data_IF_311669419501
#
_entry.id   IF_311669419501
#
_cell.length_a   1.000
_cell.length_b   1.000
_cell.length_c   1.000
_cell.angle_alpha   90.00
_cell.angle_beta   90.00
_cell.angle_gamma   90.00
#
_symmetry.space_group_name_H-M   'P 1'
#
loop_
_entity.id
_entity.type
_entity.pdbx_description
1 polymer ?
#
# COMPACT_ATOMS: atom_id res chain seq x y z
N UNK A 1 -10.92 -22.65 7.22
CA UNK A 1 -10.87 -23.64 7.86
C UNK A 1 -9.93 -24.58 6.67
N UNK A 2 -10.12 -24.89 5.61
CA UNK A 2 -9.20 -25.89 4.42
C UNK A 2 -7.78 -25.47 4.81
N UNK A 3 -7.32 -24.16 5.29
CA UNK A 3 -5.59 -23.99 5.37
C UNK A 3 -5.50 -24.69 6.48
N UNK A 4 -6.11 -24.95 7.43
CA UNK A 4 -5.82 -25.76 8.52
C UNK A 4 -5.60 -27.67 8.00
N UNK A 5 -4.78 -28.49 8.70
CA UNK A 5 -4.03 -28.11 9.78
C UNK A 5 -2.65 -27.65 8.82
N UNK A 6 -1.21 -26.93 9.83
CA UNK A 6 -0.41 -26.11 9.24
C UNK A 6 0.80 -27.45 9.24
N UNK A 7 2.05 -27.65 8.72
CA UNK A 7 2.73 -28.78 8.88
C UNK A 7 2.66 -29.06 7.07
N UNK A 8 1.97 -29.06 6.06
CA UNK A 8 1.59 -29.04 5.20
C UNK A 8 2.32 -28.14 3.96
N UNK A 9 3.13 -29.30 2.84
CA UNK A 9 3.42 -28.31 1.43
C UNK A 9 2.55 -27.67 1.20
N UNK A 10 1.92 -26.18 1.44
CA UNK A 10 0.86 -25.54 0.76
C UNK A 10 0.74 -25.27 -0.81
N UNK A 11 -0.16 -25.25 -1.02
CA UNK A 11 -0.55 -24.70 -2.77
C UNK A 11 -1.11 -23.48 -2.63
N UNK A 12 -1.22 -22.43 -3.71
CA UNK A 12 -2.27 -21.24 -3.68
C UNK A 12 -3.24 -22.02 -4.62
N UNK A 13 -3.59 -20.73 -5.90
CA UNK A 13 -5.17 -20.83 -6.76
C UNK A 13 -4.58 -21.29 -8.12
N UNK A 14 -5.55 -21.55 -8.85
CA UNK A 14 -6.05 -21.64 -10.42
C UNK A 14 -5.63 -20.29 -10.67
N UNK A 15 -4.61 -19.69 -10.91
CA UNK A 15 -4.32 -18.35 -11.55
C UNK A 15 -5.24 -18.10 -12.67
N UNK A 16 -5.40 -18.89 -13.56
CA UNK A 16 -6.72 -18.50 -14.20
C UNK A 16 -8.35 -18.72 -14.15
N UNK A 17 -8.41 -18.74 -12.95
CA UNK A 17 -9.74 -18.58 -11.69
C UNK A 17 -9.98 -17.11 -11.16
N UNK A 18 -9.06 -16.37 -11.42
CA UNK A 18 -8.93 -15.43 -10.46
C UNK A 18 -9.12 -14.29 -11.70
N UNK A 19 -10.04 -12.86 -11.13
CA UNK A 19 -10.83 -13.26 -9.86
C UNK A 19 -12.02 -14.35 -9.68
N UNK A 20 -12.45 -14.92 -8.75
CA UNK A 20 -13.48 -15.65 -8.72
C UNK A 20 -14.89 -15.04 -7.97
N UNK A 21 -15.66 -15.78 -8.35
CA UNK A 21 -17.41 -14.67 -8.77
C UNK A 21 -17.32 -14.20 -7.29
N UNK A 22 -17.12 -14.74 -6.22
CA UNK A 22 -16.87 -14.14 -4.82
C UNK A 22 -16.21 -12.98 -4.91
N UNK A 23 -15.29 -13.19 -5.08
CA UNK A 23 -14.01 -12.27 -5.10
C UNK A 23 -14.37 -11.17 -5.92
N UNK A 24 -15.31 -11.19 -7.12
CA UNK A 24 -16.03 -9.98 -8.02
C UNK A 24 -17.10 -9.48 -7.02
N UNK A 25 -17.92 -9.99 -6.24
CA UNK A 25 -18.86 -10.03 -5.51
C UNK A 25 -18.42 -8.69 -4.15
N UNK A 26 -16.95 -9.36 -3.92
CA UNK A 26 -16.56 -8.46 -2.84
C UNK A 26 -15.66 -7.00 -3.32
N UNK A 27 -15.20 -7.08 -4.44
CA UNK A 27 -14.46 -6.38 -5.33
C UNK A 27 -15.53 -5.22 -6.01
N UNK A 28 -16.69 -5.43 -6.16
CA UNK A 28 -17.63 -4.62 -6.61
C UNK A 28 -18.01 -3.19 -4.98
N UNK A 29 -18.32 -4.49 -3.47
CA UNK A 29 -18.39 -3.73 -2.66
C UNK A 29 -17.16 -2.94 -2.15
N UNK A 30 -16.10 -3.15 -2.29
CA UNK A 30 -14.54 -2.36 -2.07
C UNK A 30 -14.79 -1.18 -3.24
N UNK A 31 -15.17 -1.41 -4.57
CA UNK A 31 -15.02 0.09 -5.37
C UNK A 31 -16.27 0.56 -5.00
N UNK A 32 -17.42 0.05 -4.39
CA UNK A 32 -18.82 1.22 -4.09
C UNK A 32 -17.92 1.53 -2.69
N UNK A 33 -17.48 1.28 -1.96
CA UNK A 33 -17.06 2.06 -0.55
C UNK A 33 -15.90 2.73 -0.55
N UNK A 34 -14.96 2.70 -2.06
CA UNK A 34 -14.31 3.55 -2.07
C UNK A 34 -15.08 4.76 -2.69
N UNK A 35 -15.41 4.94 -3.78
CA UNK A 35 -16.06 6.03 -4.15
C UNK A 35 -17.51 6.25 -3.54
N UNK A 36 -18.13 5.82 -2.71
CA UNK A 36 -19.08 6.93 -1.51
C UNK A 36 -18.16 7.45 -0.75
N UNK A 37 -16.90 6.52 -0.07
CA UNK A 37 -16.12 7.23 0.92
C UNK A 37 -15.86 8.82 0.08
N UNK A 38 -15.16 8.75 -0.69
CA UNK A 38 -14.54 9.67 -1.39
C UNK A 38 -15.72 11.15 -1.89
N UNK A 39 -16.68 10.38 -2.32
CA UNK A 39 -17.95 11.23 -2.76
C UNK A 39 -18.52 12.34 -1.29
N UNK A 40 -18.74 11.47 -0.07
CA UNK A 40 -18.57 11.99 0.98
C UNK A 40 -17.98 13.24 1.30
N UNK A 41 -16.61 12.91 1.63
CA UNK A 41 -15.54 13.75 1.57
C UNK A 41 -15.49 14.74 0.62
N UNK A 42 -15.44 14.64 -0.70
CA UNK A 42 -15.00 15.55 -1.48
C UNK A 42 -16.06 16.37 -2.12
N UNK A 43 -17.78 15.21 -2.59
CA UNK A 43 -18.88 15.97 -3.53
C UNK A 43 -18.82 15.50 -4.94
N UNK A 44 -17.94 14.71 -5.03
CA UNK A 44 -17.77 14.49 -6.65
C UNK A 44 -16.84 12.77 -6.48
N UNK A 45 -16.80 12.43 -7.78
CA UNK A 45 -16.16 10.47 -7.65
C UNK A 45 -14.94 11.12 -8.39
N UNK A 46 -13.87 10.05 -7.73
CA UNK A 46 -12.45 10.43 -8.37
C UNK A 46 -12.64 10.20 -9.55
N UNK A 47 -11.50 11.01 -10.12
CA UNK A 47 -11.42 10.62 -11.76
C UNK A 47 -10.39 9.56 -11.72
N UNK A 48 -9.04 9.61 -10.98
CA UNK A 48 -8.23 8.52 -11.19
C UNK A 48 -8.14 7.71 -9.75
N UNK A 49 -8.06 6.80 -9.43
CA UNK A 49 -7.39 5.79 -8.48
C UNK A 49 -6.36 5.31 -8.78
N UNK A 50 -5.55 4.94 -8.39
CA UNK A 50 -4.03 4.02 -7.93
C UNK A 50 -4.07 3.30 -6.34
N UNK A 51 -4.33 1.43 -7.38
CA UNK A 51 -4.67 0.62 -6.51
C UNK A 51 -3.35 -0.04 -6.47
N UNK A 52 -2.83 -0.30 -5.22
CA UNK A 52 -1.59 -1.30 -5.36
C UNK A 52 -1.62 -2.58 -4.75
N UNK A 53 -1.61 -3.78 -6.05
CA UNK A 53 -2.18 -4.50 -5.70
C UNK A 53 -1.19 -5.97 -6.03
N UNK A 54 -0.89 -6.92 -4.62
CA UNK A 54 -0.41 -7.95 -4.71
C UNK A 54 -0.39 -9.54 -4.70
N UNK A 55 0.28 -10.36 -4.73
CA UNK A 55 0.50 -12.05 -5.38
C UNK A 55 -0.31 -12.50 -4.21
N UNK A 56 0.03 -12.18 -2.81
CA UNK A 56 -0.45 -12.99 -1.84
C UNK A 56 -1.36 -12.44 -1.40
N UNK A 57 -2.04 -11.14 -1.68
CA UNK A 57 -3.88 -10.49 -1.49
C UNK A 57 -4.53 -11.69 -2.37
N UNK A 58 -4.03 -11.67 -4.14
CA UNK A 58 -4.75 -12.08 -4.86
C UNK A 58 -5.42 -13.74 -4.48
N UNK A 59 -3.88 -14.64 -3.62
CA UNK A 59 -4.09 -16.08 -3.38
C UNK A 59 -4.97 -16.06 -2.17
N UNK A 60 -4.83 -15.13 -0.96
CA UNK A 60 -5.77 -15.29 0.20
C UNK A 60 -7.27 -14.70 -0.38
N UNK A 61 -7.47 -14.19 -1.36
CA UNK A 61 -9.22 -13.80 -1.52
C UNK A 61 -9.54 -14.34 -2.90
N UNK A 62 -8.75 -14.83 -3.56
CA UNK A 62 -9.03 -14.93 -4.87
C UNK A 62 -9.23 -14.05 -5.85
N UNK A 63 -9.17 -12.70 -5.63
CA UNK A 63 -8.56 -11.78 -6.55
C UNK A 63 -9.33 -10.48 -6.56
N UNK A 64 -9.82 -10.40 -4.89
CA UNK A 64 -10.64 -8.53 -4.78
C UNK A 64 -10.04 -7.65 -5.31
N UNK A 65 -8.28 -7.76 -4.92
CA UNK A 65 -8.17 -6.31 -5.37
C UNK A 65 -8.36 -6.18 -7.47
N UNK A 66 -8.41 -7.06 -7.96
CA UNK A 66 -8.40 -7.27 -9.31
C UNK A 66 -9.94 -7.46 -10.00
N UNK A 67 -10.71 -7.70 -8.86
CA UNK A 67 -12.55 -7.30 -8.92
C UNK A 67 -12.72 -6.14 -8.64
N UNK A 68 -12.00 -5.64 -7.89
CA UNK A 68 -12.01 -4.08 -7.29
C UNK A 68 -11.43 -3.36 -8.87
N UNK A 69 -10.72 -3.43 -9.36
CA UNK A 69 -9.93 -3.01 -10.74
C UNK A 69 -11.16 -2.87 -11.40
N UNK A 70 -11.84 -3.89 -11.67
CA UNK A 70 -12.45 -3.96 -13.05
C UNK A 70 -13.89 -3.18 -12.55
N UNK A 71 -14.22 -3.29 -11.01
CA UNK A 71 -15.44 -2.59 -10.75
C UNK A 71 -15.56 -1.16 -11.18
N UNK A 72 -14.31 -0.73 -10.81
CA UNK A 72 -13.74 0.83 -10.92
C UNK A 72 -14.38 1.27 -12.58
N UNK A 73 -13.46 0.34 -13.14
CA UNK A 73 -13.66 1.05 -14.70
C UNK A 73 -14.84 0.04 -15.11
N UNK A 74 -16.28 -0.33 -14.76
CA UNK A 74 -17.16 -1.27 -14.75
C UNK A 74 -16.90 -2.56 -16.14
N UNK A 75 -16.00 -3.08 -15.88
CA UNK A 75 -15.69 -4.25 -16.71
C UNK A 75 -16.70 -5.37 -15.62
N UNK A 76 -17.15 -6.28 -16.46
CA UNK A 76 -17.27 -7.78 -15.57
C UNK A 76 -16.42 -8.70 -16.31
N UNK A 77 -16.53 -9.30 -15.59
CA UNK A 77 -15.61 -10.80 -15.48
C UNK A 77 -16.59 -11.84 -16.02
N UNK A 78 -16.37 -12.51 -16.93
CA UNK A 78 -16.86 -13.81 -17.15
C UNK A 78 -16.77 -15.03 -16.98
N UNK A 79 -17.31 -15.94 -16.28
CA UNK A 79 -16.90 -17.30 -15.84
C UNK A 79 -17.52 -18.29 -16.87
N UNK A 80 -16.44 -19.33 -16.92
CA UNK A 80 -16.76 -21.00 -17.85
C UNK A 80 -17.62 -21.28 -16.54
N UNK A 81 -18.94 -22.13 -16.80
CA UNK A 81 -19.76 -22.57 -15.37
C UNK A 81 -19.30 -23.88 -15.02
N UNK A 82 -18.31 -24.82 -15.79
CA UNK A 82 -17.68 -25.66 -14.98
C UNK A 82 -16.32 -25.77 -14.74
N UNK A 83 -15.91 -24.91 -14.92
CA UNK A 83 -14.14 -25.05 -15.01
C UNK A 83 -13.75 -23.80 -13.89
N UNK A 84 -14.89 -22.81 -13.62
CA UNK A 84 -14.40 -21.26 -13.03
C UNK A 84 -13.15 -20.54 -13.53
N UNK A 85 -13.28 -20.73 -14.43
CA UNK A 85 -11.92 -20.12 -15.48
C UNK A 85 -12.56 -18.97 -15.95
N UNK A 86 -11.89 -17.86 -15.94
CA UNK A 86 -12.23 -16.60 -16.55
C UNK A 86 -12.24 -16.77 -18.39
N UNK A 87 -13.70 -16.18 -18.61
CA UNK A 87 -13.22 -16.81 -20.41
C UNK A 87 -13.34 -15.58 -21.38
N UNK A 88 -13.60 -14.42 -20.76
CA UNK A 88 -14.23 -13.07 -21.31
C UNK A 88 -13.86 -12.01 -20.00
N UNK A 89 -14.35 -10.81 -20.68
CA UNK A 89 -14.74 -9.61 -20.30
C UNK A 89 -15.80 -9.10 -20.77
N UNK A 90 -16.43 -7.90 -20.37
CA UNK A 90 -17.68 -7.19 -20.69
C UNK A 90 -17.89 -5.87 -20.13
N UNK A 91 -18.14 -5.02 -21.05
CA UNK A 91 -18.23 -3.71 -20.27
C UNK A 91 -19.87 -3.29 -19.68
N UNK A 92 -20.21 -3.39 -18.16
CA UNK A 92 -20.95 -2.78 -18.15
C UNK A 92 -21.34 -1.24 -18.60
N UNK A 93 -23.06 -1.33 -18.82
CA UNK A 93 -23.16 0.08 -19.78
C UNK A 93 -23.50 0.74 -18.97
N UNK A 94 -23.10 1.85 -18.88
CA UNK A 94 -23.46 3.41 -17.92
C UNK A 94 -24.74 3.59 -17.33
N UNK A 95 -25.70 2.66 -18.01
CA UNK A 95 -27.34 2.92 -17.13
C UNK A 95 -27.38 2.31 -15.87
N UNK A 96 -26.32 0.48 -16.17
CA UNK A 96 -26.44 -0.08 -14.83
C UNK A 96 -25.48 -0.20 -13.98
N UNK A 97 -24.03 1.03 -14.66
CA UNK A 97 -23.12 0.60 -13.82
C UNK A 97 -23.45 2.40 -12.87
N UNK A 98 -24.62 3.32 -13.30
CA UNK A 98 -24.92 4.18 -12.55
C UNK A 98 -24.10 5.57 -12.04
N UNK A 99 -22.62 5.43 -12.46
CA UNK A 99 -21.62 6.44 -12.35
C UNK A 99 -20.63 6.04 -13.35
N UNK A 100 -19.65 7.16 -13.47
CA UNK A 100 -18.80 7.48 -14.15
C UNK A 100 -17.99 6.62 -14.11
N UNK A 101 -16.96 5.84 -15.03
CA UNK A 101 -15.69 4.84 -15.65
C UNK A 101 -14.87 5.97 -15.06
N UNK A 102 -14.35 4.88 -13.72
CA UNK A 102 -13.17 5.66 -13.18
C UNK A 102 -11.69 4.96 -13.85
N UNK A 103 -10.55 6.10 -13.76
CA UNK A 103 -9.65 5.77 -14.73
C UNK A 103 -8.51 5.10 -13.40
N UNK A 104 -8.34 3.86 -13.83
CA UNK A 104 -7.56 3.22 -12.37
C UNK A 104 -6.01 2.73 -12.94
N UNK A 105 -4.80 2.95 -12.10
CA UNK A 105 -3.81 3.32 -11.94
C UNK A 105 -3.49 1.83 -11.28
N UNK A 106 -3.11 0.63 -11.90
CA UNK A 106 -2.51 -0.41 -10.88
C UNK A 106 -0.51 -0.26 -11.06
N UNK A 107 -0.61 -0.51 -9.64
CA UNK A 107 0.97 -0.76 -9.41
C UNK A 107 1.39 -2.13 -8.45
N UNK A 108 1.52 -3.11 -9.24
CA UNK A 108 1.68 -4.70 -8.94
C UNK A 108 3.39 -4.71 -8.55
N UNK A 109 3.18 -6.00 -7.42
CA UNK A 109 4.33 -6.16 -6.86
C UNK A 109 5.20 -6.86 -7.83
N UNK A 110 6.60 -7.42 -7.33
CA UNK A 110 7.27 -8.53 -8.76
C UNK A 110 6.82 -9.87 -8.65
N UNK A 111 6.27 -10.11 -7.89
CA UNK A 111 5.37 -11.49 -7.09
C UNK A 111 4.17 -11.53 -7.52
N UNK A 112 3.46 -10.37 -8.12
CA UNK A 112 2.05 -10.95 -8.86
C UNK A 112 2.27 -10.81 -10.44
N UNK A 113 3.06 -9.83 -10.67
CA UNK A 113 3.77 -10.11 -12.18
C UNK A 113 4.37 -11.77 -12.67
N UNK A 114 5.21 -12.71 -11.69
CA UNK A 114 5.18 -13.70 -11.95
C UNK A 114 4.36 -14.39 -11.48
N UNK A 115 3.63 -14.56 -10.48
CA UNK A 115 2.57 -15.73 -9.93
C UNK A 115 1.17 -15.46 -11.37
N UNK A 116 0.90 -14.38 -11.51
CA UNK A 116 -0.19 -14.04 -12.17
C UNK A 116 -0.43 -13.32 -13.61
N UNK A 117 0.57 -13.55 -14.62
CA UNK A 117 0.69 -13.10 -15.68
C UNK A 117 -0.19 -13.19 -16.43
N UNK A 118 -1.37 -14.07 -16.41
CA UNK A 118 -2.68 -14.32 -17.21
C UNK A 118 -3.78 -13.14 -16.74
N UNK A 119 -3.70 -12.77 -15.73
CA UNK A 119 -4.65 -11.60 -14.80
C UNK A 119 -4.29 -10.42 -15.21
N UNK A 120 -2.72 -10.19 -14.95
CA UNK A 120 -2.00 -9.34 -15.68
C UNK A 120 -2.93 -8.38 -16.95
N UNK A 121 -2.59 -9.57 -17.79
CA UNK A 121 -3.23 -9.59 -19.22
C UNK A 121 -4.37 -8.98 -18.99
N UNK A 122 -5.68 -9.56 -18.29
CA UNK A 122 -6.72 -9.10 -18.54
C UNK A 122 -6.69 -7.93 -17.58
N UNK A 123 -6.14 -7.24 -16.89
CA UNK A 123 -6.18 -5.62 -16.55
C UNK A 123 -6.04 -5.25 -17.54
N UNK A 124 -4.97 -5.42 -18.06
CA UNK A 124 -4.67 -4.51 -19.24
C UNK A 124 -6.19 -4.62 -20.57
N UNK A 125 -6.61 -5.74 -20.74
CA UNK A 125 -7.17 -6.22 -21.47
C UNK A 125 -8.59 -5.43 -20.77
N UNK A 126 -9.06 -5.07 -19.64
CA UNK A 126 -10.26 -4.47 -19.19
C UNK A 126 -9.74 -2.83 -19.06
N UNK A 127 -8.76 -2.40 -19.12
CA UNK A 127 -8.12 -0.73 -19.45
C UNK A 127 -8.81 -0.09 -20.86
N UNK A 128 -8.51 -1.49 -21.59
CA UNK A 128 -8.03 -0.70 -23.04
C UNK A 128 -9.55 -1.14 -23.69
N UNK A 129 -10.70 -2.08 -23.41
CA UNK A 129 -12.28 -1.98 -23.34
C UNK A 129 -12.99 -1.16 -22.59
N UNK A 130 -12.69 -0.57 -21.80
CA UNK A 130 -13.21 0.36 -20.77
C UNK A 130 -12.54 1.92 -21.39
N UNK A 131 -11.78 2.31 -22.27
CA UNK A 131 -10.58 3.14 -22.80
C UNK A 131 -11.62 2.91 -24.18
N UNK A 132 -12.19 2.20 -24.58
CA UNK A 132 -12.77 1.77 -26.35
C UNK A 132 -14.15 2.46 -26.28
N UNK A 133 -15.03 2.47 -24.99
CA UNK A 133 -16.21 2.50 -25.24
C UNK A 133 -16.70 3.84 -25.46
N UNK A 134 -17.56 3.84 -26.39
CA UNK A 134 -18.08 5.49 -27.37
C UNK A 134 -19.13 6.06 -26.32
N UNK A 135 -18.48 6.58 -25.16
CA UNK A 135 -18.88 7.68 -23.68
C UNK A 135 -18.22 8.87 -23.58
N UNK A 136 -18.84 9.73 -23.26
CA UNK A 136 -18.80 11.05 -22.81
C UNK A 136 -17.73 11.07 -21.74
N UNK A 137 -16.73 12.44 -22.05
CA UNK A 137 -15.86 12.37 -21.30
C UNK A 137 -16.00 12.75 -19.66
N UNK A 138 -17.21 13.22 -19.36
CA UNK A 138 -17.54 13.03 -18.14
C UNK A 138 -18.36 12.07 -17.22
N UNK A 139 -18.01 10.77 -18.29
CA UNK A 139 -18.93 9.57 -17.88
C UNK A 139 -18.15 8.47 -17.83
N UNK A 140 -16.82 8.60 -18.55
CA UNK A 140 -15.45 8.19 -18.80
C UNK A 140 -14.46 8.43 -18.37
N UNK A 141 -13.92 8.82 -17.11
CA UNK A 141 -12.40 9.65 -17.02
C UNK A 141 -11.56 8.93 -17.75
N UNK A 142 -11.20 7.56 -17.89
CA UNK A 142 -10.20 6.46 -18.30
C UNK A 142 -10.43 7.14 -20.14
N UNK A 143 -11.32 7.54 -20.85
CA UNK A 143 -11.51 7.48 -22.05
C UNK A 143 -10.91 9.06 -22.00
N UNK A 144 -11.59 9.80 -21.18
CA UNK A 144 -10.96 11.18 -21.56
C UNK A 144 -9.58 11.14 -21.33
N UNK A 145 -8.64 10.91 -20.47
CA UNK A 145 -7.43 10.77 -20.39
C UNK A 145 -6.77 10.49 -21.33
N UNK A 146 -7.70 9.12 -21.72
CA UNK A 146 -6.47 8.46 -23.11
C UNK A 146 -6.29 9.51 -24.05
N UNK A 147 -7.66 9.72 -24.09
CA UNK A 147 -8.25 11.08 -25.67
C UNK A 147 -6.90 12.05 -25.44
N UNK A 148 -6.74 12.95 -24.15
CA UNK A 148 -6.15 13.90 -23.58
C UNK A 148 -4.57 13.45 -23.93
N UNK A 149 -4.26 12.29 -23.48
CA UNK A 149 -2.77 12.02 -23.68
C UNK A 149 -2.21 11.96 -24.98
N UNK A 150 -3.20 11.25 -26.07
CA UNK A 150 -2.60 10.75 -27.48
C UNK A 150 -2.91 12.05 -27.99
N UNK A 151 -3.83 13.35 -27.90
CA UNK A 151 -3.84 14.57 -28.20
C UNK A 151 -2.62 15.64 -28.01
N UNK A 152 -2.46 15.17 -26.69
CA UNK A 152 -0.85 15.63 -26.24
C UNK A 152 0.26 15.10 -27.27
N UNK A 153 -0.18 14.06 -28.20
CA UNK A 153 1.32 13.27 -29.28
C UNK A 153 1.66 12.09 -28.22
N UNK A 154 1.47 11.48 -27.44
CA UNK A 154 1.70 10.20 -26.71
C UNK A 154 1.20 9.33 -27.87
N UNK A 155 1.75 8.10 -27.87
CA UNK A 155 1.43 7.11 -28.85
C UNK A 155 0.07 6.51 -28.10
N UNK A 156 -1.25 6.15 -28.86
CA UNK A 156 -2.35 5.93 -28.04
C UNK A 156 -2.02 4.22 -27.34
N UNK A 157 -0.92 3.52 -27.63
CA UNK A 157 -1.02 2.37 -27.11
C UNK A 157 -0.06 2.80 -25.52
N UNK A 158 0.71 3.61 -25.71
CA UNK A 158 1.46 4.03 -24.19
C UNK A 158 0.14 5.00 -23.74
N UNK A 159 -0.42 5.80 -24.22
CA UNK A 159 -1.35 6.96 -23.25
C UNK A 159 -2.56 5.92 -23.09
N UNK A 160 -2.59 4.50 -23.41
CA UNK A 160 -3.33 3.56 -22.55
C UNK A 160 -2.72 2.78 -21.41
N UNK A 161 -1.91 2.99 -21.40
CA UNK A 161 -0.60 2.60 -19.70
C UNK A 161 -1.06 2.55 -18.90
N UNK A 162 -1.90 1.73 -17.84
CA UNK A 162 -2.09 1.80 -16.39
C UNK A 162 -1.87 0.99 -15.91
N UNK A 163 -0.86 -0.13 -16.03
CA UNK A 163 -0.44 -1.46 -14.84
C UNK A 163 0.94 -1.46 -15.08
N UNK A 164 1.69 -1.32 -13.78
CA UNK A 164 3.03 -0.51 -13.71
C UNK A 164 3.75 -1.66 -12.85
N UNK A 165 4.86 -2.14 -12.65
CA UNK A 165 5.11 -3.11 -11.94
C UNK A 165 6.87 -2.91 -11.40
N UNK A 166 7.69 -3.77 -10.71
CA UNK A 166 8.91 -3.82 -10.70
C UNK A 166 9.59 -4.30 -11.87
N UNK A 167 10.77 -3.80 -12.10
CA UNK A 167 11.92 -4.17 -13.53
C UNK A 167 11.53 -5.71 -13.48
N UNK A 168 11.53 -6.10 -15.06
CA UNK A 168 12.11 -7.46 -15.17
C UNK A 168 13.29 -7.95 -14.21
N UNK A 169 12.88 -9.39 -13.96
CA UNK A 169 13.73 -9.89 -12.86
C UNK A 169 14.04 -9.54 -11.39
N UNK A 170 13.69 -8.23 -11.21
CA UNK A 170 14.15 -8.01 -9.69
C UNK A 170 12.41 -7.19 -8.90
N UNK A 171 12.34 -7.10 -7.67
CA UNK A 171 11.51 -7.09 -6.70
C UNK A 171 11.15 -5.93 -5.98
N UNK A 172 10.50 -5.81 -5.32
CA UNK A 172 10.22 -4.62 -4.62
C UNK A 172 10.16 -3.21 -4.91
N UNK A 173 10.05 -2.02 -4.44
CA UNK A 173 9.93 -0.67 -4.49
C UNK A 173 10.61 0.26 -4.06
N UNK A 174 11.90 -0.21 -3.65
CA UNK A 174 12.80 0.44 -3.55
C UNK A 174 13.12 1.68 -1.86
N UNK A 175 11.86 1.61 -1.70
CA UNK A 175 11.71 2.36 -0.28
C UNK A 175 11.78 2.52 0.91
N UNK A 176 11.83 0.93 0.67
CA UNK A 176 12.88 0.34 2.12
C UNK A 176 14.05 0.85 2.36
N UNK A 177 14.95 0.33 1.28
CA UNK A 177 16.37 0.61 1.30
C UNK A 177 16.19 2.02 1.12
N UNK A 178 15.52 2.91 0.56
CA UNK A 178 15.61 4.54 0.72
C UNK A 178 15.87 4.84 2.33
N UNK A 179 14.41 4.60 2.94
CA UNK A 179 14.27 4.27 4.24
C UNK A 179 15.59 3.92 5.24
N UNK A 180 15.80 3.13 5.10
CA UNK A 180 16.72 2.10 5.77
C UNK A 180 18.33 2.82 5.77
N UNK A 181 18.69 3.18 4.43
CA UNK A 181 20.09 3.84 4.55
C UNK A 181 19.96 5.38 4.70
N UNK A 182 18.89 6.45 4.71
CA UNK A 182 18.54 7.30 5.50
C UNK A 182 19.06 7.87 4.10
N UNK A 183 19.20 7.68 2.81
CA UNK A 183 19.57 8.91 1.86
C UNK A 183 18.95 9.27 1.12
N UNK A 184 17.40 10.25 1.65
CA UNK A 184 16.75 10.96 1.13
C UNK A 184 16.41 12.15 1.67
N UNK A 185 15.65 12.81 1.08
CA UNK A 185 15.83 14.00 1.67
C UNK A 185 14.31 14.67 1.72
N UNK A 186 14.10 14.43 1.01
CA UNK A 186 12.64 15.12 0.19
C UNK A 186 11.54 14.63 -0.95
N UNK A 187 10.48 14.61 -0.92
CA UNK A 187 9.51 13.60 -1.84
C UNK A 187 9.85 13.85 -2.96
N UNK A 188 10.94 14.29 -3.92
CA UNK A 188 11.25 14.10 -4.97
C UNK A 188 12.27 12.75 -5.15
N UNK A 189 13.35 13.15 -3.85
CA UNK A 189 14.00 11.50 -3.58
C UNK A 189 13.18 10.59 -3.34
N UNK A 190 12.33 10.36 -2.57
CA UNK A 190 11.66 8.76 -2.62
C UNK A 190 10.72 8.86 -4.13
N UNK A 191 9.66 10.04 -4.70
CA UNK A 191 9.54 9.35 -6.16
C UNK A 191 10.49 8.94 -7.13
N UNK A 192 11.57 9.71 -7.05
CA UNK A 192 12.74 9.40 -8.03
C UNK A 192 12.98 7.62 -7.51
N UNK A 193 13.15 7.36 -6.07
CA UNK A 193 13.47 5.53 -6.18
C UNK A 193 12.28 5.15 -5.97
N UNK A 194 10.74 5.30 -6.03
CA UNK A 194 9.71 4.67 -6.04
C UNK A 194 9.49 4.77 -7.83
N UNK A 195 10.26 5.73 -8.51
CA UNK A 195 9.83 5.24 -10.29
C UNK A 195 11.14 4.38 -10.74
N UNK A 196 11.98 4.24 -10.49
CA UNK A 196 13.04 3.65 -10.72
C UNK A 196 13.05 2.25 -10.25
N UNK A 197 11.93 1.80 -9.29
CA UNK A 197 11.97 0.58 -8.98
C UNK A 197 10.71 0.18 -9.71
N UNK A 198 9.71 1.03 -9.62
CA UNK A 198 7.99 0.74 -10.08
C UNK A 198 7.71 1.39 -11.89
N UNK A 199 8.76 2.01 -12.54
CA UNK A 199 8.28 2.57 -13.79
C UNK A 199 8.59 1.88 -14.97
N UNK A 200 7.76 0.67 -15.05
CA UNK A 200 8.23 -0.50 -15.92
C UNK A 200 6.33 -1.20 -16.39
N UNK A 201 6.20 -0.94 -17.24
CA UNK A 201 4.37 -0.79 -18.23
C UNK A 201 4.74 -2.44 -18.12
N UNK A 202 3.73 -2.81 -18.23
CA UNK A 202 2.88 -4.05 -18.25
C UNK A 202 1.89 -4.39 -18.73
N UNK A 203 1.80 -5.15 -19.45
CA UNK A 203 0.01 -5.59 -20.17
C UNK A 203 0.39 -6.14 -21.50
N UNK A 204 -0.73 -6.68 -22.35
CA UNK A 204 -0.42 -7.11 -23.45
C UNK A 204 0.65 -6.21 -24.92
N UNK A 205 1.60 -6.99 -24.93
CA UNK A 205 2.81 -6.99 -26.09
C UNK A 205 3.94 -6.00 -24.86
N UNK A 206 3.88 -6.05 -23.63
CA UNK A 206 4.55 -4.87 -22.65
C UNK A 206 4.55 -6.03 -21.31
N UNK A 207 6.49 -6.53 -21.64
CA UNK A 207 6.64 -7.22 -21.02
C UNK A 207 7.65 -6.50 -19.81
N UNK A 208 7.46 -5.62 -19.24
CA UNK A 208 7.63 -4.86 -18.37
C UNK A 208 8.69 -3.79 -19.25
N UNK A 209 8.29 -3.25 -19.95
CA UNK A 209 8.97 -1.74 -20.94
C UNK A 209 9.16 -0.71 -19.92
N UNK A 210 10.48 0.06 -20.02
CA UNK A 210 10.88 1.35 -19.57
C UNK A 210 9.62 2.09 -19.83
N UNK A 211 9.12 2.42 -18.95
CA UNK A 211 7.58 3.63 -18.58
C UNK A 211 7.45 4.83 -17.50
N UNK A 212 8.71 4.84 -17.05
CA UNK A 212 8.98 5.90 -16.03
C UNK A 212 7.74 7.27 -16.15
N UNK A 213 8.47 7.61 -17.42
CA UNK A 213 7.39 9.17 -17.55
C UNK A 213 6.06 8.44 -18.14
N UNK A 214 5.81 7.59 -18.21
CA UNK A 214 4.14 7.56 -18.89
C UNK A 214 3.85 7.40 -17.26
N UNK A 215 4.89 6.49 -16.37
CA UNK A 215 3.78 6.37 -15.05
C UNK A 215 4.10 7.41 -14.25
N UNK A 216 4.58 8.64 -14.25
CA UNK A 216 4.52 9.71 -14.04
C UNK A 216 3.56 10.78 -14.24
N UNK A 217 2.82 10.66 -15.43
CA UNK A 217 1.94 11.35 -15.86
C UNK A 217 0.91 10.73 -15.38
N UNK A 218 0.12 9.85 -15.68
CA UNK A 218 -0.92 8.71 -15.19
C UNK A 218 -1.02 9.36 -13.50
N UNK A 219 0.03 8.99 -13.05
CA UNK A 219 0.33 9.22 -11.07
C UNK A 219 -0.10 10.97 -10.80
N UNK A 220 0.23 11.82 -11.81
CA UNK A 220 -0.11 12.85 -11.68
C UNK A 220 -1.63 13.40 -11.99
N UNK A 221 -2.52 12.22 -12.08
CA UNK A 221 -4.13 12.38 -12.31
C UNK A 221 -4.63 11.92 -11.33
N UNK A 222 -3.69 10.96 -10.31
CA UNK A 222 -4.67 10.16 -9.01
C UNK A 222 -5.10 10.86 -7.86
N UNK A 223 -6.40 10.73 -7.70
CA UNK A 223 -7.02 11.43 -6.50
C UNK A 223 -6.97 10.61 -5.61
N UNK A 224 -6.98 9.62 -5.27
CA UNK A 224 -6.93 8.64 -4.48
C UNK A 224 -6.22 7.50 -4.65
N UNK A 225 -5.41 7.65 -3.99
CA UNK A 225 -4.20 6.24 -3.60
C UNK A 225 -4.54 5.27 -2.57
N UNK A 226 -5.23 3.88 -3.00
CA UNK A 226 -6.00 3.19 -2.09
C UNK A 226 -4.75 1.50 -1.96
N UNK A 227 -4.49 1.37 -1.04
CA UNK A 227 -4.09 0.02 -0.67
C UNK A 227 -5.77 -0.94 -0.26
N UNK A 228 -5.74 -2.00 0.04
CA UNK A 228 -6.64 -3.05 1.20
C UNK A 228 -5.64 -3.82 1.74
N UNK A 229 -6.46 -3.68 2.74
CA UNK A 229 -6.13 -4.90 4.23
C UNK A 229 -6.88 -6.44 3.93
N UNK A 230 -6.72 -7.57 3.54
CA UNK A 230 -7.48 -8.41 3.80
C UNK A 230 -6.72 -9.97 4.44
N UNK A 231 -6.22 -9.53 5.96
CA UNK A 231 -6.04 -10.10 7.13
C UNK A 231 -5.92 -9.57 8.10
N UNK A 232 -6.50 -10.68 9.21
CA UNK A 232 -6.35 -9.81 10.59
C UNK A 232 -5.31 -10.00 11.06
N UNK A 233 -4.49 -10.94 10.48
CA UNK A 233 -3.12 -11.55 11.60
C UNK A 233 -1.76 -10.56 11.30
N UNK A 234 -2.11 -9.63 10.54
CA UNK A 234 -1.25 -8.46 10.20
C UNK A 234 -2.00 -7.09 9.95
N UNK A 235 -1.32 -6.10 10.55
CA UNK A 235 -1.87 -4.82 10.15
C UNK A 235 -1.10 -3.80 9.27
N UNK A 236 -1.11 -2.47 8.73
CA UNK A 236 -0.37 -1.99 7.88
C UNK A 236 1.01 -0.86 8.86
N UNK A 237 1.59 -1.37 9.85
CA UNK A 237 2.48 -0.86 10.94
C UNK A 237 2.85 -1.80 11.28
N UNK A 238 2.70 -3.63 10.40
CA UNK A 238 3.43 -4.73 11.08
C UNK A 238 4.27 -5.40 9.76
N UNK A 239 3.98 -4.40 8.29
CA UNK A 239 4.88 -4.59 7.46
C UNK A 239 5.31 -3.79 6.25
N UNK A 240 6.38 -3.89 6.30
CA UNK A 240 6.97 -2.76 5.22
C UNK A 240 6.35 -2.45 3.70
N UNK A 241 6.10 -3.40 3.52
CA UNK A 241 5.00 -3.64 2.01
C UNK A 241 4.23 -2.15 1.80
N UNK A 242 3.42 -2.40 2.96
CA UNK A 242 2.39 -0.90 3.21
C UNK A 242 2.89 0.40 2.82
N UNK A 243 3.62 0.75 3.48
CA UNK A 243 4.22 2.19 3.17
C UNK A 243 5.06 1.74 2.05
N UNK A 244 5.73 1.34 1.90
CA UNK A 244 6.29 1.28 0.48
C UNK A 244 5.78 1.15 -0.69
N UNK A 245 4.83 0.54 -1.15
CA UNK A 245 3.73 0.63 -2.60
C UNK A 245 2.93 1.67 -2.14
N UNK A 246 1.61 1.83 -0.64
CA UNK A 246 0.87 2.69 -0.49
C UNK A 246 1.82 3.95 -0.21
N UNK A 247 2.51 4.35 0.75
CA UNK A 247 2.93 5.51 1.05
C UNK A 247 4.13 6.20 -0.15
N UNK A 248 4.41 4.91 -1.26
CA UNK A 248 5.70 5.44 -2.14
C UNK A 248 4.67 5.84 -3.04
N UNK A 249 3.67 5.21 -3.55
CA UNK A 249 2.46 6.17 -4.21
C UNK A 249 2.00 7.52 -3.96
N UNK A 250 1.37 7.57 -2.43
CA UNK A 250 1.10 8.78 -2.04
C UNK A 250 2.58 9.57 -1.97
N UNK A 251 3.72 9.49 -1.52
CA UNK A 251 4.66 10.24 -2.02
C UNK A 251 5.33 10.96 -3.27
N UNK A 252 5.17 9.93 -4.48
CA UNK A 252 5.08 10.12 -5.56
C UNK A 252 4.48 11.14 -6.09
N UNK A 253 3.01 11.04 -6.02
CA UNK A 253 1.75 11.90 -6.45
C UNK A 253 2.07 13.08 -5.78
N UNK A 254 2.68 13.44 -4.53
CA UNK A 254 2.80 14.24 -3.78
C UNK A 254 3.72 15.41 -4.65
N UNK A 255 5.13 14.39 -5.08
CA UNK A 255 5.98 15.35 -5.71
C UNK A 255 5.39 15.60 -6.91
N UNK A 256 5.02 14.83 -7.42
CA UNK A 256 4.21 15.22 -9.10
C UNK A 256 3.39 16.14 -9.36
N UNK A 257 2.32 16.43 -8.13
CA UNK A 257 1.25 17.52 -7.90
C UNK A 257 2.17 18.78 -7.13
N UNK A 258 2.56 18.52 -6.08
CA UNK A 258 2.87 19.50 -5.19
C UNK A 258 1.83 19.53 -4.22
N UNK A 259 0.57 18.44 -3.67
CA UNK A 259 -0.39 18.35 -2.87
C UNK A 259 -0.39 16.48 -2.90
N UNK A 260 -1.12 15.72 -1.98
CA UNK A 260 -1.48 14.74 -1.40
C UNK A 260 -1.99 14.45 -2.21
N UNK A 261 -2.68 12.76 -2.82
CA UNK A 261 -3.98 12.31 -3.14
C UNK A 261 -4.86 11.75 -2.12
N UNK A 262 -5.81 11.89 -1.88
CA UNK A 262 -6.58 11.10 -0.63
C UNK A 262 -5.83 10.09 -0.13
N UNK A 263 -5.62 9.25 0.97
CA UNK A 263 -4.72 8.14 1.01
C UNK A 263 -6.51 7.07 1.58
N UNK A 264 -6.57 6.19 1.20
CA UNK A 264 -7.78 5.31 1.59
C UNK A 264 -7.41 3.79 2.09
N UNK A 265 -7.72 3.33 2.89
CA UNK A 265 -7.05 1.73 2.62
C UNK A 265 -8.73 1.17 3.02
N UNK A 266 -8.82 -0.05 2.16
CA UNK A 266 -10.13 -0.97 1.73
C UNK A 266 -9.52 -2.07 3.00
N UNK A 267 -10.70 -2.35 4.13
CA UNK A 267 -11.00 -2.95 4.93
C UNK A 267 -11.87 -4.31 3.97
N UNK A 268 -11.70 -5.54 3.41
CA UNK A 268 -11.79 -6.64 3.20
C UNK A 268 -11.87 -7.72 4.07
N UNK A 269 -10.87 -7.80 5.42
CA UNK A 269 -10.99 -9.17 6.46
C UNK A 269 -12.05 -9.47 6.55
N UNK A 270 -13.00 -8.82 6.31
CA UNK A 270 -14.49 -9.05 6.35
C UNK A 270 -15.38 -9.32 4.99
N UNK A 271 -15.48 -10.20 3.96
CA UNK A 271 -15.95 -10.00 3.18
C UNK A 271 -17.56 -9.79 2.60
N UNK A 272 -18.26 -9.85 3.82
CA UNK A 272 -19.80 -9.63 3.97
C UNK A 272 -19.78 -8.05 4.45
N UNK A 273 -18.82 -7.31 5.28
CA UNK A 273 -18.89 -5.89 5.68
C UNK A 273 -17.63 -4.79 5.25
N UNK A 274 -17.33 -4.69 4.25
CA UNK A 274 -16.12 -4.09 3.41
C UNK A 274 -16.42 -2.30 4.07
N UNK A 275 -15.08 -1.95 4.74
CA UNK A 275 -15.11 -0.48 4.57
C UNK A 275 -14.13 -0.11 4.38
N UNK A 276 -14.48 1.14 4.09
CA UNK A 276 -13.07 2.49 3.42
C UNK A 276 -12.93 3.27 4.47
N UNK A 277 -11.46 3.13 4.71
CA UNK A 277 -10.79 4.22 6.12
C UNK A 277 -10.23 5.39 5.59
N UNK A 278 -10.02 6.23 5.28
CA UNK A 278 -8.56 7.14 5.47
C UNK A 278 -7.40 6.52 6.47
N UNK A 279 -6.19 6.79 5.18
CA UNK A 279 -5.18 6.02 6.18
C UNK A 279 -4.66 6.23 7.45
N UNK A 280 -4.94 7.85 7.52
CA UNK A 280 -4.94 8.60 9.03
C UNK A 280 -5.81 7.64 9.60
N UNK A 281 -7.09 7.21 9.40
CA UNK A 281 -8.15 6.73 10.69
C UNK A 281 -7.50 4.90 10.75
N UNK A 282 -7.04 4.66 9.78
CA UNK A 282 -6.44 3.02 9.79
C UNK A 282 -5.49 3.11 10.65
N UNK A 283 -4.17 3.88 10.50
CA UNK A 283 -2.67 4.49 11.61
C UNK A 283 -3.14 4.63 12.77
N UNK A 284 -4.38 5.26 12.92
CA UNK A 284 -4.60 5.44 14.57
C UNK A 284 -5.42 4.47 15.04
N UNK A 285 -6.14 4.18 14.64
CA UNK A 285 -6.93 2.84 14.96
C UNK A 285 -5.81 1.73 15.04
N UNK A 286 -4.67 1.61 14.56
CA UNK A 286 -3.85 0.48 14.67
C UNK A 286 -2.82 0.96 16.00
N UNK A 287 -2.68 1.75 16.23
CA UNK A 287 -1.96 2.58 17.05
C UNK A 287 -2.86 2.71 18.31
N UNK A 288 -3.50 2.62 18.44
CA UNK A 288 -4.71 2.06 19.80
C UNK A 288 -4.50 0.56 19.73
N UNK A 289 -5.07 -0.26 18.69
CA UNK A 289 -6.09 -1.26 18.88
C UNK A 289 -4.80 -2.34 19.04
N UNK A 290 -3.46 -2.05 18.76
CA UNK A 290 -2.31 -2.79 18.70
C UNK A 290 -1.13 -2.11 18.69
N UNK A 291 -0.30 -1.07 18.75
CA UNK A 291 1.21 -0.60 18.72
C UNK A 291 1.14 -0.34 20.78
N UNK A 292 0.14 0.79 20.53
CA UNK A 292 -0.16 1.21 22.12
C UNK A 292 -0.84 0.60 23.57
N UNK A 293 -1.64 -1.07 22.68
CA UNK A 293 -2.32 -1.87 23.67
C UNK A 293 -1.84 -2.83 24.52
N UNK A 294 -1.53 -2.58 25.64
CA UNK A 294 -0.63 -3.41 27.09
C UNK A 294 -0.65 -4.81 26.48
N UNK A 295 -1.89 -5.41 25.56
CA UNK A 295 -2.26 -6.90 25.82
C UNK A 295 -1.00 -6.93 25.11
N UNK A 296 -0.57 -6.21 23.65
CA UNK A 296 -0.22 -6.69 22.86
C UNK A 296 1.50 -6.60 22.88
N UNK A 297 1.79 -5.53 23.82
CA UNK A 297 3.20 -5.48 24.59
C UNK A 297 3.50 -6.07 25.40
N UNK A 298 2.35 -6.78 26.43
CA UNK A 298 2.97 -7.72 27.53
C UNK A 298 3.19 -9.43 26.44
N UNK A 299 2.00 -9.72 25.63
CA UNK A 299 2.23 -10.19 24.37
C UNK A 299 3.79 -10.15 24.18
N UNK A 300 4.48 -9.41 23.52
CA UNK A 300 5.42 -9.42 22.76
C UNK A 300 6.95 -9.29 24.02
N UNK A 301 6.52 -9.35 25.39
CA UNK A 301 7.88 -9.40 26.41
C UNK A 301 7.83 -10.80 26.66
N UNK A 302 6.33 -11.69 26.25
CA UNK A 302 6.58 -12.74 26.65
C UNK A 302 7.80 -13.89 25.33
N UNK A 303 8.02 -13.07 24.62
CA UNK A 303 9.12 -13.86 23.10
C UNK A 303 10.17 -13.31 23.11
N UNK A 304 10.85 -12.66 24.45
CA UNK A 304 12.41 -12.64 24.33
C UNK A 304 12.82 -11.56 23.01
N UNK A 305 13.89 -12.03 22.46
CA UNK A 305 14.48 -11.40 21.27
C UNK A 305 13.61 -11.10 20.31
N UNK A 306 12.71 -11.95 19.76
CA UNK A 306 11.95 -11.83 18.68
C UNK A 306 10.62 -10.84 19.36
N UNK A 307 10.40 -10.88 19.98
CA UNK A 307 9.42 -10.00 20.62
C UNK A 307 9.95 -8.37 20.94
N UNK A 308 10.70 -8.22 21.16
CA UNK A 308 11.24 -7.24 21.34
C UNK A 308 11.78 -6.38 19.66
N UNK A 309 12.23 -7.11 18.77
CA UNK A 309 12.48 -7.09 16.95
C UNK A 309 10.78 -6.42 16.61
N UNK A 310 9.72 -7.42 17.30
CA UNK A 310 8.56 -6.68 16.33
C UNK A 310 8.01 -5.21 16.69
N UNK A 311 8.60 -4.74 18.18
CA UNK A 311 8.63 -3.65 18.60
C UNK A 311 9.34 -2.46 17.82
N UNK A 312 10.41 -2.96 18.12
CA UNK A 312 11.49 -1.90 16.91
C UNK A 312 10.89 -1.69 15.46
N UNK A 313 10.65 -2.80 14.80
CA UNK A 313 10.33 -3.19 13.22
C UNK A 313 9.08 -2.22 12.93
N UNK A 314 8.40 -2.06 14.21
CA UNK A 314 6.64 -1.09 14.42
C UNK A 314 6.92 0.18 14.14
N UNK A 315 8.53 1.00 14.88
CA UNK A 315 8.85 1.89 14.84
C UNK A 315 9.32 2.41 13.79
N UNK A 316 10.22 1.08 13.12
CA UNK A 316 10.39 1.57 11.70
C UNK A 316 9.22 2.14 10.60
N UNK A 317 7.77 1.14 10.61
CA UNK A 317 6.98 1.03 9.70
C UNK A 317 6.44 2.25 9.91
N UNK A 318 6.10 2.44 11.22
CA UNK A 318 5.51 3.76 11.48
C UNK A 318 6.34 5.42 10.81
N UNK A 319 7.69 5.11 11.15
CA UNK A 319 7.94 6.04 10.40
C UNK A 319 8.34 5.96 8.80
N UNK A 320 8.38 4.95 8.18
CA UNK A 320 8.12 4.93 6.97
C UNK A 320 6.89 5.32 6.08
N UNK A 321 6.14 4.82 6.88
CA UNK A 321 4.61 5.47 6.22
C UNK A 321 4.54 6.80 6.94
N UNK A 322 5.00 7.68 7.74
CA UNK A 322 4.98 8.97 7.74
C UNK A 322 6.05 9.80 7.08
N UNK A 323 7.23 9.43 6.97
CA UNK A 323 8.19 9.67 5.47
C UNK A 323 7.46 9.42 4.34
N UNK A 324 6.68 9.00 3.93
CA UNK A 324 6.02 9.00 2.54
C UNK A 324 4.78 9.60 2.53
N UNK A 325 3.90 9.67 3.30
CA UNK A 325 2.63 10.16 3.74
C UNK A 325 2.23 11.34 4.30
N UNK A 326 3.28 11.47 5.42
CA UNK A 326 2.93 12.61 6.38
C UNK A 326 1.25 12.36 7.28
N UNK A 327 0.88 11.15 7.49
CA UNK A 327 -0.20 11.54 8.51
C UNK A 327 -0.24 10.90 9.58
N UNK A 328 1.14 10.24 10.33
CA UNK A 328 1.22 10.00 11.84
C UNK A 328 0.85 11.59 12.70
N UNK A 329 0.40 11.39 13.36
CA UNK A 329 0.61 12.59 14.36
C UNK A 329 1.61 12.65 14.87
N UNK A 330 2.20 14.09 16.02
CA UNK A 330 2.76 13.68 16.44
C UNK A 330 2.79 13.22 18.35
N UNK A 331 1.36 13.29 18.91
CA UNK A 331 1.43 12.67 20.21
C UNK A 331 1.27 11.01 19.78
N UNK A 332 1.51 10.60 18.82
CA UNK A 332 2.48 9.37 18.55
C UNK A 332 3.22 9.06 18.68
N UNK A 333 4.73 9.73 18.43
CA UNK A 333 5.43 9.35 18.64
C UNK A 333 6.32 9.86 19.95
N UNK A 334 5.46 10.77 20.68
CA UNK A 334 5.13 10.74 21.88
C UNK A 334 4.90 9.56 22.74
N UNK A 335 3.98 9.46 22.66
CA UNK A 335 3.27 7.88 23.30
C UNK A 335 4.27 6.88 23.15
N UNK A 336 4.45 6.49 21.55
CA UNK A 336 5.76 5.19 21.20
C UNK A 336 6.96 5.92 22.19
N UNK A 337 7.18 6.71 22.00
CA UNK A 337 8.99 6.93 23.19
C UNK A 337 8.84 6.76 24.06
N UNK A 338 7.56 7.10 25.07
CA UNK A 338 7.06 6.74 26.74
C UNK A 338 6.83 5.33 26.48
N UNK A 339 6.29 4.95 25.91
CA UNK A 339 5.94 3.46 26.18
C UNK A 339 6.98 2.43 25.50
N UNK A 340 7.23 2.48 24.41
CA UNK A 340 8.75 1.47 24.18
C UNK A 340 9.92 1.64 24.77
N UNK A 341 10.17 2.51 25.02
CA UNK A 341 11.90 3.56 25.00
C UNK A 341 11.83 3.64 27.10
N UNK A 342 10.88 4.47 27.07
CA UNK A 342 11.49 5.05 28.56
C UNK A 342 10.46 4.54 29.51
N UNK A 343 9.51 4.01 29.36
CA UNK A 343 8.65 3.31 30.42
C UNK A 343 9.67 1.99 31.08
N UNK A 344 10.00 1.99 32.14
CA UNK A 344 10.75 1.23 32.77
C UNK A 344 11.10 -0.52 32.83
N UNK A 345 9.49 -0.88 32.72
CA UNK A 345 9.26 -2.28 32.01
C UNK A 345 9.66 -2.80 30.86
N UNK A 346 9.23 -1.70 30.09
CA UNK A 346 9.66 -2.31 27.99
C UNK A 346 11.32 -1.91 28.44
N UNK A 347 11.65 -0.67 28.94
CA UNK A 347 13.36 -0.23 28.97
C UNK A 347 14.00 -1.87 29.59
N UNK A 348 13.92 -2.02 30.32
CA UNK A 348 14.12 -3.41 31.12
C UNK A 348 14.04 -4.36 30.31
N UNK A 349 13.39 -4.49 29.63
CA UNK A 349 12.82 -6.12 28.65
C UNK A 349 13.47 -5.63 27.81
N UNK A 350 13.72 -4.99 27.04
CA UNK A 350 14.23 -4.55 25.97
C UNK A 350 16.24 -4.58 25.89
N UNK A 351 16.76 -3.90 26.93
CA UNK A 351 17.58 -3.56 27.14
C UNK A 351 18.37 -5.60 27.97
N UNK A 352 17.81 -6.41 28.30
CA UNK A 352 18.14 -7.56 28.16
C UNK A 352 17.91 -8.44 27.22
N UNK A 353 16.89 -8.06 26.44
CA UNK A 353 16.64 -9.33 25.27
C UNK A 353 16.85 -9.15 23.95
N UNK A 354 16.91 -7.65 23.81
CA UNK A 354 17.25 -7.15 22.44
C UNK A 354 18.29 -5.94 22.22
N UNK A 355 19.40 -5.50 22.95
CA UNK A 355 19.97 -4.19 23.13
C UNK A 355 19.92 -3.04 21.88
N UNK A 356 20.01 -3.77 20.68
CA UNK A 356 19.75 -3.68 19.57
C UNK A 356 18.85 -3.08 18.79
N UNK A 357 17.90 -3.75 19.67
CA UNK A 357 16.19 -3.20 19.09
C UNK A 357 16.11 -1.82 19.69
N UNK A 358 16.19 -2.01 20.95
CA UNK A 358 16.30 -0.81 21.77
C UNK A 358 17.00 0.62 21.19
N UNK A 359 18.25 0.64 20.64
CA UNK A 359 19.10 1.14 19.91
C UNK A 359 18.57 1.98 18.88
N UNK A 360 18.28 0.83 17.72
CA UNK A 360 17.52 1.09 16.83
C UNK A 360 15.86 1.86 17.03
N UNK A 361 15.60 2.01 17.98
CA UNK A 361 14.21 2.13 18.31
C UNK A 361 14.43 3.85 18.88
N UNK A 362 15.70 4.04 19.22
CA UNK A 362 15.76 5.36 19.92
C UNK A 362 16.24 6.26 18.93
N UNK A 363 17.31 5.57 18.20
CA UNK A 363 18.18 6.26 16.76
C UNK A 363 16.98 6.43 15.45
N UNK A 364 16.02 6.09 15.41
CA UNK A 364 15.06 6.04 14.48
C UNK A 364 14.05 7.16 15.08
N UNK A 365 13.19 7.15 16.34
CA UNK A 365 12.87 8.75 16.87
C UNK A 365 13.12 9.43 16.90
N UNK A 366 14.56 9.91 17.18
CA UNK A 366 15.39 10.72 17.05
C UNK A 366 15.53 11.57 15.38
N UNK A 367 15.91 10.42 14.79
CA UNK A 367 15.68 10.80 13.31
C UNK A 367 14.57 11.30 12.89
N UNK A 368 13.09 11.07 13.66
CA UNK A 368 11.77 11.70 13.00
C UNK A 368 11.56 13.17 13.51
N UNK A 369 12.23 13.59 15.27
CA UNK A 369 12.67 14.48 15.53
C UNK A 369 13.55 15.71 14.55
N UNK A 370 14.54 15.37 14.00
CA UNK A 370 15.72 15.51 13.32
C UNK A 370 15.04 16.32 11.95
N UNK A 371 14.22 15.32 11.31
CA UNK A 371 13.71 15.15 9.95
C UNK A 371 12.54 16.02 10.53
N UNK A 372 11.91 16.82 11.08
CA UNK A 372 10.68 17.66 11.54
C UNK A 372 9.30 16.37 11.43
N UNK A 373 9.50 15.06 10.91
CA UNK A 373 8.43 13.89 10.98
C UNK A 373 7.76 14.04 12.55
N UNK A 374 8.44 14.10 13.33
CA UNK A 374 7.58 14.61 14.84
C UNK A 374 8.48 16.15 14.75
N UNK A 375 7.13 16.90 14.99
CA UNK A 375 7.21 18.31 14.59
C UNK A 375 7.48 19.09 15.95
N UNK A 376 6.45 19.24 17.05
CA UNK A 376 6.89 19.14 18.35
C UNK A 376 6.72 18.40 19.44
N UNK A 377 8.18 17.84 19.69
CA UNK A 377 8.43 17.13 20.57
C UNK A 377 8.62 17.76 21.81
N UNK A 378 8.03 17.30 22.93
CA UNK A 378 8.08 17.34 24.42
C UNK A 378 9.92 17.32 24.94
N UNK A 379 10.33 18.62 24.74
CA UNK A 379 11.71 19.10 25.27
C UNK A 379 12.46 17.84 26.14
N UNK A 380 11.31 17.27 27.29
CA UNK A 380 12.00 16.32 28.58
C UNK A 380 11.89 15.14 27.93
N UNK A 381 11.10 15.09 26.94
CA UNK A 381 10.80 13.34 26.67
C UNK A 381 11.86 13.17 24.95
N UNK A 382 12.42 13.58 24.58
CA UNK A 382 13.43 14.45 23.54
C UNK A 382 14.84 14.35 24.23
N UNK A 383 15.22 15.17 25.46
CA UNK A 383 16.53 14.41 26.42
C UNK A 383 16.55 13.57 27.35
N UNK A 384 15.15 12.54 27.57
CA UNK A 384 15.39 11.05 28.08
C UNK A 384 15.60 10.36 27.01
N UNK A 385 14.97 10.48 25.62
CA UNK A 385 15.31 9.68 24.40
C UNK A 385 16.85 9.71 24.01
N UNK A 386 17.53 11.09 24.39
CA UNK A 386 18.66 10.88 23.94
C UNK A 386 19.68 9.87 24.84
N UNK A 387 19.43 10.42 26.09
CA UNK A 387 19.87 9.66 27.36
C UNK A 387 19.84 8.10 26.97
N UNK A 388 18.37 7.82 26.77
CA UNK A 388 18.26 6.53 26.80
C UNK A 388 18.88 5.86 25.18
N UNK A 389 19.28 6.71 24.44
CA UNK A 389 20.22 6.32 23.14
C UNK A 389 21.55 6.20 23.73
N UNK A 390 22.36 7.16 24.21
CA UNK A 390 23.67 6.73 24.70
C UNK A 390 23.72 6.08 25.93
N UNK A 391 22.90 5.31 26.59
CA UNK A 391 22.80 3.85 27.30
C UNK A 391 22.74 2.84 26.66
N UNK A 392 22.10 2.45 25.28
CA UNK A 392 22.28 1.53 24.61
C UNK A 392 23.38 1.30 23.53
N UNK A 393 24.06 2.57 23.29
CA UNK A 393 25.18 2.56 22.39
C UNK A 393 26.70 1.85 23.73
N UNK A 394 26.43 2.20 24.77
CA UNK A 394 27.17 2.45 25.64
C UNK A 394 27.26 0.67 26.23
N UNK A 395 25.79 0.10 26.32
CA UNK A 395 26.22 -1.08 26.17
C UNK A 395 26.10 -1.93 24.79
N UNK A 396 26.01 -1.68 23.61
CA UNK A 396 26.15 -2.28 22.75
C UNK A 396 27.62 -2.50 22.71
N UNK A 397 28.37 -1.02 22.34
CA UNK A 397 29.86 -1.10 21.89
C UNK A 397 30.67 -1.63 23.28
N UNK A 398 30.38 -1.43 24.74
CA UNK A 398 30.87 -1.36 26.01
C UNK A 398 30.97 -2.42 26.67
N UNK A 399 31.00 -3.83 25.17
CA UNK A 399 30.57 -5.34 25.54
C UNK A 399 31.92 -5.42 26.50
N UNK A 400 31.32 -5.88 27.70
CA UNK A 400 32.23 -7.13 28.22
C UNK A 400 32.41 -8.29 27.37
N UNK A 401 33.38 -9.20 27.56
CA UNK A 401 33.81 -9.88 26.78
C UNK A 401 33.64 -11.61 27.44
#
# INVERSE_FOLDING_TARGET
>A
INVLPTGRNFYSVDPRALPSPLAWDTGQLMADSLLRRHKEDTGEYPKSVGLSVWGTSAMRTSGDDVAEVFALLGIRPRWDEASRRIVGLEPIPLAELGRPRVDVTVRISGFFRDAFPHVLALIDDAVRMAAEQDEPADSNFLRANVDADTAAGIDPERAADRVFGSKPGTYGAGILQAIDTGNWRDDADLAAVYTEWGGYSYGRGRDGVPAGADMQRVYGRIDVAAKNVDSLEHDVLDSDDYYQFHGGMVATVKALRGSAPAAYVGDSTRPDSVRTRSLLEETSRVIRARVLNPRWIEGMRKHGYKGAFEMAATVDYLFGFDATTSVIDDWTYDAVTREYVLNPENRAFLEKSNPWAMHSMAERLLEAADRGLWAEPDPQVLEDLREAFLDAEGTIEGGEQ
#
